data_IF_630398411387
#
_entry.id   IF_630398411387
#
_cell.length_a   1.000
_cell.length_b   1.000
_cell.length_c   1.000
_cell.angle_alpha   90.00
_cell.angle_beta   90.00
_cell.angle_gamma   90.00
#
_symmetry.space_group_name_H-M   'P 1'
#
loop_
_entity.id
_entity.type
_entity.pdbx_description
1 polymer ?
#
# COMPACT_ATOMS: atom_id res chain seq x y z
N UNK A 1 37.05 7.71 38.52
CA UNK A 1 37.10 8.06 37.14
C UNK A 1 36.76 7.28 35.69
N UNK A 2 37.19 5.92 36.53
CA UNK A 2 37.16 5.46 35.21
C UNK A 2 35.75 4.30 35.28
N UNK A 3 34.88 4.38 35.96
CA UNK A 3 33.25 4.52 35.72
C UNK A 3 32.56 5.54 35.03
N UNK A 4 32.53 6.81 34.88
CA UNK A 4 32.53 7.58 33.82
C UNK A 4 32.29 7.02 32.52
N UNK A 5 33.19 6.62 31.81
CA UNK A 5 33.56 6.18 30.56
C UNK A 5 32.78 4.77 29.97
N UNK A 6 32.55 4.03 31.10
CA UNK A 6 31.24 2.84 30.93
C UNK A 6 30.09 3.48 30.56
N UNK A 7 29.99 4.27 31.64
CA UNK A 7 28.98 4.58 31.57
C UNK A 7 28.33 5.51 30.16
N UNK A 8 28.90 6.30 29.32
CA UNK A 8 28.91 6.75 28.17
C UNK A 8 29.49 6.11 26.94
N UNK A 9 29.61 4.97 27.09
CA UNK A 9 29.25 3.73 26.09
C UNK A 9 28.24 3.08 25.90
N UNK A 10 27.35 2.79 26.76
CA UNK A 10 26.29 2.18 27.16
C UNK A 10 25.34 2.98 26.28
N UNK A 11 24.86 4.46 26.43
CA UNK A 11 23.90 5.81 26.21
C UNK A 11 23.51 5.44 24.39
N UNK A 12 25.06 5.27 23.85
CA UNK A 12 25.23 4.97 22.31
C UNK A 12 24.50 3.90 21.57
N UNK A 13 23.84 2.38 22.48
CA UNK A 13 23.91 1.63 22.39
C UNK A 13 22.29 1.47 21.96
N UNK A 14 21.09 2.40 22.79
CA UNK A 14 19.76 2.40 22.70
C UNK A 14 19.50 3.66 21.33
N UNK A 15 20.46 4.12 20.57
CA UNK A 15 19.73 4.59 19.62
C UNK A 15 19.12 3.86 18.13
N UNK A 16 19.75 3.02 18.09
CA UNK A 16 19.64 2.13 16.89
C UNK A 16 18.00 1.03 16.43
N UNK A 17 17.19 1.30 17.40
CA UNK A 17 16.71 -0.20 17.77
C UNK A 17 14.76 0.67 17.22
N UNK A 18 14.74 2.17 16.76
CA UNK A 18 13.73 2.50 16.33
C UNK A 18 12.82 3.24 15.35
N UNK A 19 14.01 1.99 14.61
CA UNK A 19 13.58 1.97 12.68
C UNK A 19 12.86 0.71 12.18
N UNK A 20 11.91 -0.10 13.24
CA UNK A 20 11.10 -0.69 12.28
C UNK A 20 10.32 -0.21 11.19
N UNK A 21 10.68 -0.76 9.70
CA UNK A 21 9.39 -0.69 8.92
C UNK A 21 8.34 -1.36 9.01
N UNK A 22 6.79 0.08 9.11
CA UNK A 22 5.57 -0.80 9.45
C UNK A 22 5.52 -2.15 8.86
N UNK A 23 4.67 -3.03 9.68
CA UNK A 23 4.60 -4.30 9.40
C UNK A 23 3.31 -4.20 7.95
N UNK A 24 3.83 -5.15 6.76
CA UNK A 24 3.36 -5.29 5.66
C UNK A 24 1.75 -5.34 5.80
N UNK A 25 0.70 -5.00 5.04
CA UNK A 25 -0.77 -5.09 5.08
C UNK A 25 -0.83 -6.26 4.68
N UNK A 26 -1.85 -7.40 5.73
CA UNK A 26 -1.71 -8.82 5.66
C UNK A 26 -1.95 -9.14 4.25
N UNK A 27 -2.92 -8.50 3.96
CA UNK A 27 -3.97 -8.58 2.16
C UNK A 27 -3.14 -8.28 1.21
N UNK A 28 -2.37 -7.41 1.26
CA UNK A 28 -0.97 -7.33 0.18
C UNK A 28 -0.02 -8.24 -0.18
N UNK A 29 0.27 -8.98 1.45
CA UNK A 29 1.54 -9.71 1.62
C UNK A 29 1.41 -11.02 0.86
N UNK A 30 0.09 -12.08 0.72
CA UNK A 30 -0.43 -13.05 -0.08
C UNK A 30 -1.04 -13.54 -1.34
N UNK A 31 0.20 -13.62 -2.25
CA UNK A 31 -0.42 -13.36 -3.47
C UNK A 31 -2.03 -14.04 -4.14
N UNK A 32 -2.45 -15.20 -3.02
CA UNK A 32 -3.86 -15.76 -3.42
C UNK A 32 -4.39 -14.85 -3.01
N UNK A 33 -4.47 -14.12 -1.71
CA UNK A 33 -5.38 -13.42 -1.38
C UNK A 33 -5.91 -12.24 -1.99
N UNK A 34 -4.49 -11.35 -3.42
CA UNK A 34 -4.64 -10.07 -3.78
C UNK A 34 -5.15 -10.50 -5.35
N UNK A 35 -4.81 -11.88 -5.68
CA UNK A 35 -5.49 -11.88 -6.76
C UNK A 35 -7.00 -12.60 -6.70
N UNK A 36 -7.41 -13.46 -5.68
CA UNK A 36 -8.99 -13.79 -5.75
C UNK A 36 -9.72 -11.90 -5.50
N UNK A 37 -9.17 -11.25 -4.48
CA UNK A 37 -9.73 -9.64 -4.14
C UNK A 37 -9.61 -8.93 -5.49
N UNK A 38 -8.34 -9.05 -6.34
CA UNK A 38 -9.08 -8.46 -7.79
C UNK A 38 -10.07 -9.27 -8.55
N UNK A 39 -9.65 -10.48 -9.08
CA UNK A 39 -11.11 -11.21 -9.77
C UNK A 39 -12.16 -10.80 -8.92
N UNK A 40 -12.78 -10.56 -7.74
CA UNK A 40 -14.08 -10.33 -6.75
C UNK A 40 -13.99 -8.99 -7.69
N UNK A 41 -13.31 -8.19 -7.19
CA UNK A 41 -13.49 -6.51 -8.00
C UNK A 41 -13.86 -6.37 -9.46
N UNK A 42 -12.83 -7.15 -10.07
CA UNK A 42 -13.17 -7.53 -11.65
C UNK A 42 -14.74 -7.53 -11.84
N UNK A 43 -15.39 -8.87 -11.34
CA UNK A 43 -16.74 -9.05 -11.73
C UNK A 43 -17.65 -8.26 -11.09
N UNK A 44 -17.46 -7.67 -10.05
CA UNK A 44 -18.77 -6.64 -9.52
C UNK A 44 -18.57 -5.36 -9.88
N UNK A 45 -17.22 -4.99 -10.78
CA UNK A 45 -17.34 -3.76 -11.41
C UNK A 45 -17.48 -3.85 -12.99
N UNK A 46 -17.62 -5.08 -13.45
CA UNK A 46 -17.75 -5.27 -14.95
C UNK A 46 -18.96 -4.65 -15.55
N UNK A 47 -19.08 -3.77 -16.90
CA UNK A 47 -20.00 -2.78 -17.13
C UNK A 47 -19.97 -1.84 -16.74
N UNK A 48 -19.51 -1.22 -15.62
CA UNK A 48 -19.16 0.10 -15.10
C UNK A 48 -18.87 0.91 -16.33
N UNK A 49 -19.44 1.75 -15.96
CA UNK A 49 -19.04 2.98 -17.42
C UNK A 49 -18.25 3.95 -16.84
N UNK A 50 -17.49 4.37 -18.39
CA UNK A 50 -16.52 5.17 -18.04
C UNK A 50 -17.20 6.90 -17.41
N UNK A 51 -16.52 7.85 -16.41
CA UNK A 51 -17.31 8.25 -15.84
C UNK A 51 -16.01 9.43 -15.82
N UNK A 52 -15.73 10.65 -15.70
CA UNK A 52 -14.54 11.49 -15.31
C UNK A 52 -15.07 11.85 -14.03
N UNK A 53 -14.24 11.74 -13.38
CA UNK A 53 -14.24 11.72 -11.36
C UNK A 53 -15.57 11.22 -11.02
N UNK A 54 -15.63 9.99 -11.26
CA UNK A 54 -16.95 8.92 -11.08
C UNK A 54 -15.97 7.90 -9.98
N UNK A 55 -16.94 7.59 -9.03
CA UNK A 55 -16.83 6.62 -8.09
C UNK A 55 -17.82 5.74 -7.29
N UNK A 56 -18.22 5.33 -8.53
CA UNK A 56 -19.37 4.62 -8.13
C UNK A 56 -19.98 3.84 -9.30
N UNK A 57 -20.62 2.44 -9.55
CA UNK A 57 -20.85 2.03 -10.43
C UNK A 57 -21.79 2.76 -11.27
N UNK A 58 -22.35 3.24 -11.04
CA UNK A 58 -22.63 4.36 -12.40
C UNK A 58 -22.06 5.16 -13.52
N UNK A 59 -20.52 5.08 -12.93
CA UNK A 59 -19.51 5.85 -13.54
C UNK A 59 -18.07 5.94 -12.67
N UNK A 60 -17.37 5.51 -13.65
CA UNK A 60 -15.56 5.22 -12.37
C UNK A 60 -14.61 5.65 -13.50
N UNK A 61 -13.80 6.60 -13.19
CA UNK A 61 -12.29 6.68 -13.72
C UNK A 61 -11.57 5.90 -13.71
N UNK A 62 -9.99 5.73 -14.14
CA UNK A 62 -9.14 5.14 -14.02
C UNK A 62 -8.63 5.03 -12.03
N UNK A 63 -8.18 6.15 -11.93
CA UNK A 63 -7.82 6.31 -10.34
C UNK A 63 -9.15 6.24 -9.37
N UNK A 64 -10.05 6.60 -9.56
CA UNK A 64 -11.29 6.14 -8.82
C UNK A 64 -11.58 4.38 -9.13
N UNK A 65 -11.26 3.96 -9.68
CA UNK A 65 -11.45 2.02 -10.12
C UNK A 65 -10.18 2.10 -9.00
N UNK A 66 -9.08 2.32 -9.07
CA UNK A 66 -7.75 1.74 -8.24
C UNK A 66 -8.52 2.08 -6.72
N UNK A 67 -8.52 3.32 -6.66
CA UNK A 67 -9.27 4.23 -5.43
C UNK A 67 -9.96 2.69 -4.66
N UNK A 68 -10.47 2.71 -5.20
CA UNK A 68 -12.06 1.94 -4.91
C UNK A 68 -11.90 0.04 -4.75
N UNK A 69 -11.06 -0.18 -5.41
CA UNK A 69 -10.04 -1.37 -5.26
C UNK A 69 -9.58 -1.51 -4.46
N UNK A 70 -8.44 -0.96 -3.92
CA UNK A 70 -7.85 -0.74 -2.41
C UNK A 70 -8.88 -0.41 -1.59
N UNK A 71 -9.54 0.36 -1.04
CA UNK A 71 -10.50 0.45 -0.15
C UNK A 71 -11.05 -0.66 -0.16
N UNK A 72 -12.02 -1.43 -0.61
CA UNK A 72 -13.02 -2.73 -0.47
C UNK A 72 -12.18 -3.82 -0.50
N UNK A 73 -10.99 -3.60 -0.90
CA UNK A 73 -10.10 -5.50 -0.72
C UNK A 73 -9.11 -5.85 -0.20
N UNK A 74 -8.36 -4.32 0.02
CA UNK A 74 -7.12 -4.36 0.61
C UNK A 74 -6.83 -3.32 2.01
N UNK A 75 -8.56 -2.77 2.11
CA UNK A 75 -8.59 -1.93 3.32
C UNK A 75 -7.52 -0.79 3.47
N UNK A 76 -6.91 -0.15 2.47
CA UNK A 76 -5.68 0.79 2.28
C UNK A 76 -6.62 2.35 1.53
N UNK A 77 -6.29 3.57 2.05
CA UNK A 77 -6.61 4.36 1.58
C UNK A 77 -5.97 4.94 0.31
N UNK A 78 -6.31 5.74 -0.09
CA UNK A 78 -4.99 5.97 -1.45
C UNK A 78 -5.95 7.50 -1.91
N UNK A 79 -4.90 8.73 -2.52
CA UNK A 79 -5.27 9.37 -2.93
C UNK A 79 -6.37 9.55 -4.09
N UNK A 80 -7.07 10.28 -4.18
CA UNK A 80 -7.88 10.28 -5.18
C UNK A 80 -7.39 10.35 -6.78
N UNK A 81 -6.17 11.22 -7.03
CA UNK A 81 -5.79 11.64 -7.99
C UNK A 81 -4.66 10.95 -8.62
N UNK A 82 -4.35 10.10 -9.73
CA UNK A 82 -3.32 9.56 -10.75
C UNK A 82 -2.37 9.64 -10.18
N UNK A 83 -1.91 11.14 -10.10
CA UNK A 83 -0.47 11.77 -9.87
C UNK A 83 -0.01 11.53 -8.42
N UNK A 84 -0.64 11.67 -7.15
CA UNK A 84 -1.13 11.25 -5.89
C UNK A 84 -0.87 9.97 -6.46
N UNK A 85 -1.50 9.20 -6.86
CA UNK A 85 -1.46 7.57 -6.70
C UNK A 85 0.22 7.02 -6.95
N UNK A 86 0.73 7.65 -7.72
CA UNK A 86 2.11 7.41 -8.66
C UNK A 86 3.23 7.76 -7.58
N UNK A 87 2.77 8.23 -6.52
CA UNK A 87 3.65 8.72 -5.49
C UNK A 87 3.62 7.81 -4.58
N UNK A 88 2.79 6.72 -4.26
CA UNK A 88 2.72 6.19 -3.26
C UNK A 88 3.49 4.75 -3.91
N UNK A 89 3.89 3.49 -2.74
CA UNK A 89 4.33 2.57 -2.67
C UNK A 89 6.35 3.14 -3.10
N UNK A 90 6.63 1.81 -3.16
CA UNK A 90 8.05 2.17 -3.73
C UNK A 90 8.16 1.65 -5.32
N UNK A 91 9.31 2.14 -5.79
CA UNK A 91 9.63 1.51 -7.10
C UNK A 91 10.69 0.50 -7.35
N UNK A 92 10.14 -0.69 -8.34
CA UNK A 92 10.25 -1.85 -7.98
C UNK A 92 10.88 -1.92 -9.57
N UNK A 93 11.77 -3.39 -9.88
CA UNK A 93 12.13 -3.49 -11.35
C UNK A 93 10.69 -4.68 -11.83
N UNK A 94 10.95 -4.49 -13.30
CA UNK A 94 9.80 -5.43 -13.67
C UNK A 94 9.56 -7.08 -13.54
N UNK A 95 10.84 -7.21 -13.62
CA UNK A 95 11.23 -8.64 -13.00
C UNK A 95 10.58 -9.05 -11.95
N UNK A 96 10.61 -8.48 -10.45
CA UNK A 96 10.02 -8.24 -9.75
C UNK A 96 8.68 -8.11 -9.11
N UNK A 97 7.98 -7.90 -10.04
CA UNK A 97 6.39 -7.48 -9.96
C UNK A 97 5.42 -9.02 -9.57
N UNK A 98 4.99 -8.71 -8.48
CA UNK A 98 4.01 -9.27 -7.89
C UNK A 98 2.15 -9.10 -7.84
N UNK A 99 1.30 -9.61 -7.98
CA UNK A 99 0.09 -9.38 -7.61
C UNK A 99 -0.30 -8.20 -6.72
N UNK A 100 -0.84 -6.94 -6.99
CA UNK A 100 -1.42 -6.03 -6.43
C UNK A 100 -0.04 -5.23 -6.08
#
# INVERSE_FOLDING_TARGET
MRFWFLLAAALFLAGCSSHRAPPPNPRLSDSITVIAGLNDQLSNWRGTPYRYGGMSRGGVDCSGFVLMTFRDKFDLQLPRETRLQAKIGTEIDKDDLLPG
#
